data_IF_292377483499
#
_entry.id   IF_292377483499
#
_cell.length_a   1.000
_cell.length_b   1.000
_cell.length_c   1.000
_cell.angle_alpha   90.00
_cell.angle_beta   90.00
_cell.angle_gamma   90.00
#
_symmetry.space_group_name_H-M   'P 1'
#
loop_
_entity.id
_entity.type
_entity.pdbx_description
1 polymer ?
#
# COMPACT_ATOMS: atom_id res chain seq x y z
N UNK A 1 23.20 17.47 -15.50
CA UNK A 1 22.50 18.00 -14.66
C UNK A 1 20.50 18.17 -14.37
N UNK A 2 20.08 16.99 -13.74
CA UNK A 2 18.88 16.86 -13.84
C UNK A 2 17.66 18.28 -13.47
N UNK A 3 16.16 18.14 -13.86
CA UNK A 3 15.71 19.06 -13.79
C UNK A 3 15.18 19.23 -12.30
N UNK A 4 15.13 18.68 -11.71
CA UNK A 4 14.88 18.70 -10.07
C UNK A 4 16.26 20.20 -9.33
N UNK A 5 17.59 19.65 -9.57
CA UNK A 5 18.69 20.54 -9.71
C UNK A 5 18.61 21.72 -9.72
N UNK A 6 17.58 22.00 -11.01
CA UNK A 6 17.35 23.46 -11.41
C UNK A 6 16.23 24.60 -10.64
N UNK A 7 15.33 23.59 -10.44
CA UNK A 7 14.38 24.09 -9.50
C UNK A 7 14.85 23.92 -7.75
N UNK A 8 15.65 23.21 -7.37
CA UNK A 8 16.21 23.65 -5.98
C UNK A 8 17.07 24.96 -6.10
N UNK A 9 17.67 25.39 -7.28
CA UNK A 9 18.09 26.84 -7.07
C UNK A 9 17.45 27.55 -7.41
N UNK A 10 16.03 27.42 -8.16
CA UNK A 10 15.10 28.61 -8.20
C UNK A 10 14.49 28.57 -6.48
N UNK A 11 14.44 27.78 -5.73
CA UNK A 11 13.50 27.74 -4.44
C UNK A 11 14.66 28.47 -3.35
N UNK A 12 16.24 28.16 -3.50
CA UNK A 12 17.02 29.17 -3.08
C UNK A 12 17.12 30.82 -3.34
N UNK A 13 16.28 30.90 -4.58
CA UNK A 13 16.58 32.45 -4.89
C UNK A 13 14.80 32.89 -4.50
N UNK A 14 13.62 32.40 -4.37
CA UNK A 14 12.24 32.81 -4.20
C UNK A 14 11.78 31.51 -3.53
N UNK A 15 12.31 31.22 -2.23
CA UNK A 15 11.15 30.00 -0.95
C UNK A 15 9.56 30.39 -1.07
N UNK A 16 9.03 29.90 -1.71
CA UNK A 16 7.34 29.78 -2.08
C UNK A 16 7.23 28.33 -1.87
N UNK A 17 5.73 28.14 -1.43
CA UNK A 17 5.09 26.75 -1.62
C UNK A 17 4.94 26.32 -3.18
N UNK A 18 5.06 26.82 -4.22
CA UNK A 18 4.47 26.70 -5.43
C UNK A 18 5.80 25.80 -5.80
N UNK A 19 6.96 26.61 -5.51
CA UNK A 19 8.49 26.41 -6.00
C UNK A 19 8.45 24.96 -5.32
N UNK A 20 8.13 24.73 -4.29
CA UNK A 20 8.25 23.31 -3.67
C UNK A 20 7.56 22.07 -3.79
N UNK A 21 6.16 22.42 -4.33
CA UNK A 21 5.01 21.73 -4.90
C UNK A 21 5.97 20.73 -6.10
N UNK A 22 6.54 22.14 -7.22
CA UNK A 22 6.96 21.79 -8.26
C UNK A 22 8.22 20.67 -8.34
N UNK A 23 9.16 21.02 -7.31
CA UNK A 23 10.30 20.10 -6.95
C UNK A 23 9.69 18.84 -6.69
N UNK A 24 8.95 19.16 -5.85
CA UNK A 24 8.03 17.30 -5.47
C UNK A 24 7.90 16.67 -6.47
N UNK A 25 6.95 17.60 -7.22
CA UNK A 25 6.55 17.31 -8.80
C UNK A 25 7.57 16.12 -9.40
N UNK A 26 8.85 17.40 -9.89
CA UNK A 26 9.73 16.48 -10.81
C UNK A 26 10.66 15.74 -9.76
N UNK A 27 10.94 15.37 -9.01
CA UNK A 27 11.61 14.60 -7.86
C UNK A 27 10.63 12.84 -8.40
N UNK A 28 9.15 13.16 -7.95
CA UNK A 28 8.26 12.14 -8.06
C UNK A 28 8.36 11.37 -9.56
N UNK A 29 8.13 12.37 -10.44
CA UNK A 29 8.87 12.03 -11.84
C UNK A 29 9.78 11.59 -11.97
N UNK A 30 10.93 11.86 -11.60
CA UNK A 30 11.77 11.04 -12.13
C UNK A 30 12.36 9.88 -11.12
N UNK A 31 11.61 9.77 -10.05
CA UNK A 31 11.94 8.42 -9.14
C UNK A 31 10.96 7.48 -10.35
N UNK A 32 9.77 7.71 -10.68
CA UNK A 32 8.89 6.87 -11.15
C UNK A 32 9.86 6.96 -12.66
N UNK A 33 10.38 7.61 -13.44
CA UNK A 33 10.97 6.85 -14.46
C UNK A 33 12.26 5.99 -14.11
N UNK A 34 12.34 5.89 -12.76
CA UNK A 34 13.87 4.95 -12.63
C UNK A 34 13.12 3.76 -12.28
N UNK A 35 11.74 3.36 -12.04
CA UNK A 35 10.75 2.30 -11.85
C UNK A 35 11.00 1.55 -13.22
N UNK A 36 10.73 -0.61 -13.23
CA UNK A 36 10.59 -1.10 -14.18
C UNK A 36 9.46 -0.29 -14.80
N UNK A 37 9.24 -1.52 -15.83
CA UNK A 37 8.49 -0.76 -17.29
C UNK A 37 6.82 -1.27 -16.15
N UNK A 38 6.89 -2.60 -15.51
CA UNK A 38 5.52 -2.99 -14.67
C UNK A 38 5.57 -2.17 -13.97
N UNK A 39 5.95 -1.40 -13.08
CA UNK A 39 5.55 -0.27 -12.46
C UNK A 39 4.88 0.22 -12.70
N UNK A 40 4.98 1.40 -14.07
CA UNK A 40 4.46 1.99 -14.56
C UNK A 40 3.33 1.96 -15.39
N UNK A 41 3.05 0.35 -15.60
CA UNK A 41 2.08 0.09 -16.29
C UNK A 41 0.89 -0.55 -15.50
N UNK A 42 1.05 -0.36 -13.83
CA UNK A 42 -0.14 -0.78 -13.18
C UNK A 42 -1.76 0.33 -13.38
N UNK A 43 -0.80 1.80 -13.19
CA UNK A 43 -2.00 2.07 -13.26
C UNK A 43 -2.88 2.57 -14.44
N UNK A 44 -2.34 1.57 -15.84
CA UNK A 44 -3.80 1.78 -16.72
C UNK A 44 -3.93 0.09 -17.34
N UNK A 45 -3.59 -0.70 -15.87
CA UNK A 45 -3.81 -2.15 -15.90
C UNK A 45 -5.22 -2.15 -15.75
N UNK A 46 -5.96 -3.42 -16.16
CA UNK A 46 -7.48 -3.64 -16.37
C UNK A 46 -7.72 -4.29 -14.88
N UNK A 47 -6.68 -4.86 -14.13
CA UNK A 47 -6.59 -5.65 -13.02
C UNK A 47 -5.33 -5.69 -11.91
N UNK A 48 -5.29 -5.41 -10.72
CA UNK A 48 -4.33 -5.19 -9.80
C UNK A 48 -3.68 -6.61 -9.63
N UNK A 49 -2.60 -7.27 -9.78
CA UNK A 49 -1.83 -8.38 -8.96
C UNK A 49 -1.70 -8.21 -7.74
N UNK A 50 -1.06 -9.08 -6.75
CA UNK A 50 -0.73 -9.18 -5.88
C UNK A 50 0.78 -8.34 -5.73
N UNK A 51 1.48 -9.28 -6.68
CA UNK A 51 2.89 -8.43 -7.09
C UNK A 51 2.70 -6.81 -7.28
N UNK A 52 1.84 -6.22 -8.33
CA UNK A 52 1.24 -5.30 -8.28
C UNK A 52 1.21 -4.24 -7.06
N UNK A 53 0.37 -4.64 -5.84
CA UNK A 53 0.14 -3.94 -5.32
C UNK A 53 1.10 -4.38 -3.99
N UNK A 54 2.13 -5.27 -3.69
CA UNK A 54 3.14 -5.29 -2.85
C UNK A 54 4.36 -4.51 -3.68
N UNK A 55 4.27 -3.91 -5.12
CA UNK A 55 5.45 -2.88 -5.41
C UNK A 55 4.61 -1.31 -4.76
N UNK A 56 3.43 -1.32 -5.07
CA UNK A 56 2.85 0.21 -5.02
C UNK A 56 3.42 0.29 -3.13
N UNK A 57 2.80 -0.35 -2.61
CA UNK A 57 3.38 -0.02 -1.33
C UNK A 57 4.75 -0.29 -0.98
N UNK A 58 5.94 -1.06 -1.48
CA UNK A 58 7.04 -0.92 -1.36
C UNK A 58 7.61 0.45 -1.62
N UNK A 59 7.33 0.95 -2.61
CA UNK A 59 7.69 2.07 -3.26
C UNK A 59 6.89 3.47 -2.38
N UNK A 60 5.95 3.42 -2.29
CA UNK A 60 5.29 4.47 -1.66
C UNK A 60 5.32 4.57 -0.07
N UNK A 61 5.75 3.46 0.49
CA UNK A 61 5.72 3.68 2.09
C UNK A 61 6.81 2.59 2.12
N UNK A 62 8.19 2.59 1.66
CA UNK A 62 9.49 1.94 1.86
C UNK A 62 9.64 2.35 3.36
N UNK A 63 9.68 3.66 3.60
CA UNK A 63 10.26 4.47 5.02
C UNK A 63 9.56 3.64 6.36
N UNK A 64 8.04 3.77 5.76
CA UNK A 64 7.38 3.08 7.14
C UNK A 64 7.54 1.93 7.17
N UNK A 65 8.01 0.64 6.28
CA UNK A 65 8.59 -0.77 6.25
C UNK A 65 9.56 -0.86 6.44
N UNK A 66 10.38 -0.14 6.28
CA UNK A 66 11.93 -0.54 6.82
C UNK A 66 11.69 -0.38 8.74
N UNK A 67 10.91 1.16 8.71
CA UNK A 67 10.64 1.46 10.52
C UNK A 67 10.09 0.64 11.05
N UNK A 68 8.95 -0.34 10.60
CA UNK A 68 8.45 -1.49 11.27
C UNK A 68 8.89 -2.48 11.95
N UNK A 69 10.50 -3.07 11.34
CA UNK A 69 11.15 -4.06 11.43
C UNK A 69 11.36 -5.05 10.64
N UNK A 70 11.80 -6.48 11.22
CA UNK A 70 11.82 -7.03 9.96
C UNK A 70 11.75 -8.46 10.85
N UNK A 71 10.80 -9.09 10.28
CA UNK A 71 10.43 -10.95 10.32
C UNK A 71 11.59 -11.32 9.63
N UNK A 72 12.36 -12.25 10.32
CA UNK A 72 13.68 -12.81 9.94
C UNK A 72 13.34 -14.59 9.83
N UNK A 73 13.81 -15.03 8.64
CA UNK A 73 13.21 -16.34 8.58
C UNK A 73 11.96 -16.57 7.06
N UNK A 74 11.31 -15.33 7.18
CA UNK A 74 10.17 -15.70 6.06
C UNK A 74 11.02 -16.21 5.05
N UNK A 75 10.05 -17.66 4.54
CA UNK A 75 10.77 -17.93 3.34
C UNK A 75 9.71 -17.43 2.05
N UNK A 76 9.75 -17.65 0.81
CA UNK A 76 8.76 -17.16 -0.15
C UNK A 76 9.47 -17.71 -1.41
N UNK A 77 8.51 -18.54 -2.14
CA UNK A 77 9.35 -19.55 -2.91
C UNK A 77 9.42 -19.46 -4.23
N UNK A 78 7.91 -18.54 -4.55
CA UNK A 78 7.71 -18.08 -6.15
C UNK A 78 8.00 -16.91 -6.37
N UNK A 79 8.65 -15.78 -5.80
CA UNK A 79 9.30 -14.66 -6.45
C UNK A 79 10.58 -14.10 -6.68
N UNK A 80 11.73 -15.05 -7.17
CA UNK A 80 12.87 -14.94 -6.96
C UNK A 80 13.07 -14.40 -8.28
N UNK A 81 12.26 -14.78 -9.35
CA UNK A 81 12.69 -14.01 -10.82
C UNK A 81 11.27 -13.02 -10.98
N UNK A 82 10.63 -12.29 -10.40
CA UNK A 82 9.52 -11.53 -10.56
C UNK A 82 10.08 -10.47 -10.48
N UNK A 83 9.84 -9.19 -10.96
CA UNK A 83 9.81 -8.17 -11.26
C UNK A 83 9.75 -6.94 -10.00
N UNK A 84 8.61 -7.18 -9.23
CA UNK A 84 8.28 -6.75 -7.78
C UNK A 84 8.74 -7.66 -6.97
N UNK A 85 10.04 -8.56 -6.84
CA UNK A 85 10.10 -9.33 -5.70
C UNK A 85 11.27 -8.22 -4.74
N UNK A 86 12.36 -7.64 -4.77
CA UNK A 86 12.34 -6.85 -3.68
C UNK A 86 11.31 -6.20 -2.67
N UNK A 87 10.07 -5.47 -3.63
CA UNK A 87 8.85 -5.14 -2.89
C UNK A 87 8.12 -5.96 -1.67
N UNK A 88 7.95 -7.50 -2.70
CA UNK A 88 7.43 -8.09 -1.80
C UNK A 88 7.83 -9.04 -0.81
N UNK A 89 9.35 -8.64 -0.71
CA UNK A 89 9.97 -9.12 0.02
C UNK A 89 9.76 -8.15 1.66
N UNK A 90 10.08 -7.17 1.08
CA UNK A 90 9.74 -5.64 2.13
C UNK A 90 8.19 -5.75 2.78
N UNK A 91 6.96 -5.89 1.93
CA UNK A 91 5.74 -5.90 2.70
C UNK A 91 5.33 -7.74 3.14
N UNK A 92 6.26 -8.38 3.19
CA UNK A 92 6.41 -9.45 3.88
C UNK A 92 7.16 -9.53 5.35
N UNK A 93 8.02 -9.40 5.06
CA UNK A 93 9.08 -8.90 6.24
C UNK A 93 8.51 -7.95 7.06
N UNK A 94 7.70 -6.92 6.97
CA UNK A 94 6.99 -6.30 7.39
C UNK A 94 5.22 -6.43 7.80
N UNK A 95 5.32 -7.78 7.56
CA UNK A 95 3.93 -8.19 7.98
C UNK A 95 2.77 -7.56 7.42
N UNK A 96 2.57 -6.39 6.36
CA UNK A 96 2.03 -6.04 5.11
C UNK A 96 1.23 -7.32 4.57
N UNK A 97 1.84 -7.74 3.43
CA UNK A 97 1.19 -9.36 2.68
C UNK A 97 1.81 -10.12 3.42
N UNK A 98 0.99 -11.07 3.30
CA UNK A 98 1.45 -12.52 4.16
C UNK A 98 1.22 -13.74 2.83
N UNK A 99 2.53 -14.61 2.91
CA UNK A 99 2.49 -15.57 1.65
C UNK A 99 1.27 -16.73 2.19
N UNK A 100 1.25 -17.58 1.70
CA UNK A 100 0.31 -18.84 1.45
C UNK A 100 0.97 -19.77 2.90
N UNK A 101 0.26 -20.85 3.22
CA UNK A 101 0.56 -21.49 3.74
C UNK A 101 1.74 -22.59 3.62
N UNK A 102 2.00 -23.14 1.97
CA UNK A 102 2.66 -23.49 1.47
C UNK A 102 4.08 -22.85 1.18
N UNK A 103 3.75 -21.21 1.44
CA UNK A 103 4.99 -20.29 1.00
C UNK A 103 5.41 -19.81 -0.09
N UNK A 104 4.06 -19.88 -0.97
CA UNK A 104 4.13 -18.89 -1.97
C UNK A 104 3.55 -17.53 -1.75
N UNK A 105 4.04 -16.61 -2.56
CA UNK A 105 3.20 -15.34 -2.42
C UNK A 105 2.10 -15.23 -3.53
N UNK A 106 2.06 -15.53 -4.70
CA UNK A 106 1.61 -16.04 -5.55
C UNK A 106 1.38 -14.92 -6.65
N UNK A 107 2.26 -14.15 -6.59
CA UNK A 107 2.66 -12.44 -7.45
C UNK A 107 1.61 -12.33 -8.96
N UNK A 108 1.30 -13.28 -8.87
CA UNK A 108 0.28 -12.98 -10.13
C UNK A 108 -1.42 -12.99 -9.52
N UNK A 109 -1.67 -13.32 -8.49
CA UNK A 109 -2.98 -13.73 -8.23
C UNK A 109 -3.26 -12.02 -8.03
N UNK A 110 -4.75 -12.14 -8.65
CA UNK A 110 -5.26 -10.70 -8.73
C UNK A 110 -6.27 -10.43 -7.11
N UNK A 111 -5.83 -9.38 -6.84
CA UNK A 111 -6.06 -8.37 -5.81
C UNK A 111 -7.74 -8.51 -5.87
N UNK A 112 -8.56 -8.63 -4.77
CA UNK A 112 -9.66 -8.47 -4.41
C UNK A 112 -10.04 -7.51 -3.27
N UNK A 113 -10.87 -6.75 -3.12
CA UNK A 113 -11.20 -5.76 -2.12
C UNK A 113 -11.06 -5.78 -0.94
N UNK A 114 -11.31 -7.50 -0.48
CA UNK A 114 -10.69 -8.10 0.85
C UNK A 114 -9.20 -8.05 0.82
N UNK A 115 -8.48 -8.17 0.03
CA UNK A 115 -7.54 -8.70 -0.12
C UNK A 115 -6.96 -6.87 0.23
N UNK A 116 -6.89 -6.22 -0.63
CA UNK A 116 -6.67 -4.44 -0.41
C UNK A 116 -6.74 -4.10 1.07
N UNK A 117 -8.20 -4.89 1.48
CA UNK A 117 -8.81 -3.99 2.85
C UNK A 117 -7.26 -5.00 3.95
N UNK A 118 -7.51 -6.07 4.00
CA UNK A 118 -6.18 -6.69 4.82
C UNK A 118 -5.17 -6.20 4.55
N UNK A 119 -4.47 -5.60 3.77
CA UNK A 119 -3.02 -5.35 3.46
C UNK A 119 -3.05 -3.80 3.77
N UNK A 120 -4.25 -2.85 3.42
CA UNK A 120 -4.38 -1.43 3.90
C UNK A 120 -4.47 -1.45 5.55
N UNK A 121 -5.48 -2.60 6.07
CA UNK A 121 -5.32 -2.94 7.90
C UNK A 121 -4.20 -2.59 8.48
N UNK A 122 -2.96 -3.74 7.96
CA UNK A 122 -1.99 -3.81 8.50
C UNK A 122 -0.87 -2.50 8.45
N UNK A 123 -1.23 -1.86 7.26
CA UNK A 123 -0.36 -0.69 6.92
C UNK A 123 -0.86 0.42 8.69
N UNK A 124 -1.91 0.74 8.25
CA UNK A 124 -2.51 1.39 9.11
C UNK A 124 -2.20 0.66 10.74
N UNK A 125 -1.85 -0.39 11.01
CA UNK A 125 -1.62 -0.82 12.03
C UNK A 125 -0.34 0.08 12.45
N UNK A 126 0.68 -0.26 11.64
CA UNK A 126 1.85 0.18 11.16
C UNK A 126 2.01 1.97 11.83
N UNK A 127 1.26 2.43 11.02
CA UNK A 127 0.94 3.94 11.50
C UNK A 127 0.00 4.15 13.00
N UNK A 128 -0.06 2.87 13.17
CA UNK A 128 -1.18 2.90 14.77
C UNK A 128 -0.48 2.99 15.83
N UNK A 129 1.01 2.62 15.76
CA UNK A 129 1.90 2.04 16.47
C UNK A 129 2.65 3.19 16.86
N UNK A 130 2.58 4.28 15.88
CA UNK A 130 3.26 5.70 16.02
C UNK A 130 2.07 7.10 16.51
N UNK A 131 0.73 6.65 16.79
CA UNK A 131 -0.43 7.34 16.82
C UNK A 131 -1.56 6.83 17.44
N UNK A 132 -1.03 6.24 19.15
CA UNK A 132 -1.82 5.37 19.61
C UNK A 132 -3.54 6.23 19.93
N UNK A 133 -3.76 7.37 19.72
CA UNK A 133 -5.01 7.91 19.87
C UNK A 133 -5.81 7.75 18.20
N UNK A 134 -5.74 7.71 17.41
CA UNK A 134 -6.08 7.49 16.36
C UNK A 134 -6.21 6.33 15.78
N UNK A 135 -5.27 5.47 16.61
CA UNK A 135 -5.44 3.60 16.56
C UNK A 135 -6.62 3.45 17.35
N UNK A 136 -6.84 3.80 18.15
CA UNK A 136 -7.94 3.46 18.93
C UNK A 136 -9.22 3.72 18.37
N UNK A 137 -9.61 4.82 17.70
CA UNK A 137 -10.43 5.23 17.14
C UNK A 137 -10.96 4.24 15.62
N UNK A 138 -9.82 3.93 15.25
CA UNK A 138 -10.12 3.05 13.80
C UNK A 138 -10.15 1.80 14.45
N UNK A 139 -9.90 1.46 15.45
CA UNK A 139 -10.18 -0.22 15.93
C UNK A 139 -11.49 -0.28 16.46
N UNK A 140 -12.22 0.95 16.87
CA UNK A 140 -13.28 1.02 17.47
C UNK A 140 -14.46 1.32 16.70
N UNK A 141 -13.71 1.24 15.18
CA UNK A 141 -14.99 1.96 14.44
C UNK A 141 -16.08 0.37 13.58
N UNK A 142 -17.15 0.76 13.68
CA UNK A 142 -18.23 -0.45 13.90
C UNK A 142 -19.18 -0.28 12.73
N UNK A 143 -18.87 -0.41 11.33
CA UNK A 143 -19.29 0.43 10.47
C UNK A 143 -20.90 -0.89 10.15
N UNK A 144 -21.82 -0.32 9.68
CA UNK A 144 -22.95 -1.33 9.32
C UNK A 144 -22.45 -1.47 7.70
N UNK A 145 -22.16 -3.00 7.44
CA UNK A 145 -21.60 -3.54 6.23
C UNK A 145 -22.78 -4.35 6.08
N UNK A 146 -23.53 -4.50 4.75
CA UNK A 146 -24.66 -5.46 4.52
C UNK A 146 -23.90 -6.64 3.71
N UNK A 147 -22.62 -6.73 3.32
CA UNK A 147 -22.47 -7.95 2.84
C UNK A 147 -21.35 -8.32 3.17
N UNK A 148 -20.92 -7.81 4.22
CA UNK A 148 -19.89 -8.67 5.14
C UNK A 148 -20.21 -8.39 6.65
N UNK A 149 -20.59 -9.67 7.08
CA UNK A 149 -21.30 -10.07 8.44
C UNK A 149 -20.24 -9.79 9.00
N UNK A 150 -20.55 -9.93 11.02
CA UNK A 150 -19.49 -9.18 11.70
C UNK A 150 -18.65 -10.51 11.89
N UNK A 151 -18.70 -11.43 11.77
CA UNK A 151 -18.25 -13.09 12.46
C UNK A 151 -17.12 -13.20 11.33
N UNK A 152 -17.02 -12.71 10.20
CA UNK A 152 -16.63 -12.72 9.31
C UNK A 152 -15.30 -12.60 9.25
N UNK A 153 -14.00 -13.32 8.89
CA UNK A 153 -12.60 -13.08 9.83
C UNK A 153 -11.76 -11.81 9.17
N UNK A 154 -12.85 -11.47 7.92
CA UNK A 154 -11.93 -10.07 7.32
C UNK A 154 -12.98 -8.80 8.15
N UNK A 155 -13.77 -9.15 8.85
CA UNK A 155 -14.23 -7.73 8.87
C UNK A 155 -13.67 -6.95 9.84
N UNK A 156 -13.08 -7.47 11.04
CA UNK A 156 -12.28 -6.09 11.49
C UNK A 156 -11.17 -4.96 10.89
N UNK A 157 -11.03 -6.05 9.52
CA UNK A 157 -9.54 -5.41 8.66
C UNK A 157 -10.22 -3.98 8.01
N UNK A 158 -11.99 -4.93 7.48
CA UNK A 158 -12.71 -3.78 6.69
C UNK A 158 -13.05 -2.89 7.53
N UNK A 159 -13.82 -2.91 9.01
CA UNK A 159 -13.74 -2.12 9.80
C UNK A 159 -13.02 -0.92 10.52
N UNK A 160 -11.80 -1.39 10.05
CA UNK A 160 -10.61 -0.39 10.06
C UNK A 160 -10.74 0.30 9.06
N UNK A 161 -10.30 -0.08 7.75
CA UNK A 161 -10.02 0.63 6.63
C UNK A 161 -10.92 1.93 6.19
N UNK A 162 -12.61 1.24 6.70
CA UNK A 162 -13.57 2.17 6.22
C UNK A 162 -13.60 3.13 7.30
N UNK A 163 -13.45 3.20 8.59
CA UNK A 163 -13.39 3.65 9.67
C UNK A 163 -11.87 4.73 9.35
N UNK A 164 -10.95 4.81 8.96
CA UNK A 164 -10.05 5.42 9.00
C UNK A 164 -9.92 6.09 7.58
N UNK A 165 -11.43 6.06 6.66
CA UNK A 165 -11.63 6.69 5.58
C UNK A 165 -10.77 6.58 4.54
N UNK A 166 -10.25 5.34 4.44
CA UNK A 166 -9.10 4.63 3.74
C UNK A 166 -10.18 3.84 1.88
N UNK A 167 -10.60 2.87 2.11
CA UNK A 167 -11.81 2.31 1.65
C UNK A 167 -13.14 2.51 1.95
N UNK A 168 -14.11 3.37 0.90
CA UNK A 168 -15.15 4.02 1.46
C UNK A 168 -16.29 3.03 1.18
N UNK A 169 -16.96 2.65 1.75
CA UNK A 169 -18.38 2.01 1.55
C UNK A 169 -19.10 2.28 -0.47
N UNK A 170 -19.83 1.28 -1.20
CA UNK A 170 -20.20 1.75 -2.17
C UNK A 170 -21.84 1.84 -1.72
N UNK A 171 -22.42 2.14 -2.11
CA UNK A 171 -24.31 2.74 -2.25
C UNK A 171 -24.35 2.90 -1.02
N UNK A 172 -23.63 3.30 -0.10
CA UNK A 172 -23.31 4.12 1.24
C UNK A 172 -23.55 2.59 2.24
N UNK A 173 -23.57 1.27 2.16
CA UNK A 173 -23.17 0.53 3.06
C UNK A 173 -22.57 -0.92 2.91
N UNK A 174 -22.32 -1.24 1.20
CA UNK A 174 -22.08 -2.81 0.56
C UNK A 174 -20.37 -2.07 0.50
N UNK A 175 -19.65 -3.46 0.78
CA UNK A 175 -18.23 -3.07 0.89
C UNK A 175 -17.84 -3.98 -0.29
N UNK A 176 -18.01 -5.20 -0.95
CA UNK A 176 -18.10 -5.44 -2.57
C UNK A 176 -17.05 -7.00 -2.44
N UNK A 177 -16.74 -7.61 -0.78
CA UNK A 177 -15.31 -7.72 -0.42
C UNK A 177 -14.75 -8.51 -2.03
N UNK A 178 -15.66 -9.17 -2.68
CA UNK A 178 -15.03 -10.66 -3.87
C UNK A 178 -14.92 -9.20 -5.04
N UNK A 179 -15.01 -8.02 -5.18
CA UNK A 179 -14.56 -7.28 -6.17
C UNK A 179 -13.00 -7.35 -6.94
N UNK A 180 -12.83 -7.79 -7.91
CA UNK A 180 -11.63 -7.27 -8.04
C UNK A 180 -11.52 -5.82 -8.81
N UNK A 181 -10.06 -5.35 -7.57
CA UNK A 181 -9.17 -4.08 -8.28
C UNK A 181 -8.52 -4.31 -9.14
#
# INVERSE_FOLDING_TARGET
VGAASAYVKAEAIEPGEAARARIAAVRSREELAGLPAEYRAIGSAAQVTRGDLAALIGVRLGALLKAAGREEGVVVTDVRSHWAAPWIMAVVRAGVMEPYSNHAFAPRGVVRRLDLALAASRVLGLIAARRPAQARAWQAARPQILDLPTDHLGYPAVAMVVGADVMPLADGAVFRPTQVV
#
